data_IF_846103775216
#
_entry.id   IF_846103775216
#
_cell.length_a   1.000
_cell.length_b   1.000
_cell.length_c   1.000
_cell.angle_alpha   90.00
_cell.angle_beta   90.00
_cell.angle_gamma   90.00
#
_symmetry.space_group_name_H-M   'P 1'
#
loop_
_entity.id
_entity.type
_entity.pdbx_description
1 polymer ?
#
# COMPACT_ATOMS: atom_id res chain seq x y z
N UNK A 1 11.30 -40.60 -10.35
CA UNK A 1 9.97 -40.84 -9.92
C UNK A 1 10.21 -40.21 -8.39
N UNK A 2 9.83 -39.11 -8.20
CA UNK A 2 9.92 -39.01 -6.56
C UNK A 2 8.91 -38.34 -5.72
N UNK A 3 8.13 -39.30 -4.96
CA UNK A 3 6.90 -39.24 -3.86
C UNK A 3 7.22 -38.38 -2.45
N UNK A 4 7.29 -36.97 -2.43
CA UNK A 4 6.53 -36.57 -1.01
C UNK A 4 5.90 -35.89 -0.90
N UNK A 5 5.28 -36.49 0.38
CA UNK A 5 3.66 -36.09 0.73
C UNK A 5 3.53 -34.86 0.84
N UNK A 6 2.12 -33.72 0.37
CA UNK A 6 1.64 -33.40 1.31
C UNK A 6 0.76 -33.96 2.71
N UNK A 7 1.39 -34.00 3.61
CA UNK A 7 0.89 -34.75 4.65
C UNK A 7 1.59 -34.24 5.75
N UNK A 8 2.29 -33.08 6.01
CA UNK A 8 2.54 -32.19 7.08
C UNK A 8 2.55 -30.67 7.44
N UNK A 9 1.49 -30.32 6.79
CA UNK A 9 1.14 -28.81 6.53
C UNK A 9 0.96 -27.71 7.63
N UNK A 10 2.52 -27.85 8.27
CA UNK A 10 2.57 -27.12 9.71
C UNK A 10 3.88 -26.26 9.10
N UNK A 11 4.56 -26.07 8.46
CA UNK A 11 4.78 -25.16 7.44
C UNK A 11 4.16 -23.80 7.17
N UNK A 12 3.67 -23.72 6.10
CA UNK A 12 2.61 -22.84 5.75
C UNK A 12 1.89 -21.79 6.47
N UNK A 13 1.22 -22.92 7.48
CA UNK A 13 0.16 -21.45 8.40
C UNK A 13 0.94 -21.01 9.39
N UNK A 14 2.36 -21.13 9.76
CA UNK A 14 3.39 -20.25 9.71
C UNK A 14 3.97 -19.16 9.03
N UNK A 15 4.03 -19.41 7.70
CA UNK A 15 4.39 -18.41 7.03
C UNK A 15 3.09 -17.64 6.71
N UNK A 16 2.20 -17.82 6.63
CA UNK A 16 0.51 -17.09 6.21
C UNK A 16 0.35 -16.62 7.44
N UNK A 17 0.94 -16.65 8.58
CA UNK A 17 0.00 -16.03 9.93
C UNK A 17 1.49 -14.83 9.84
N UNK A 18 2.69 -15.17 9.48
CA UNK A 18 3.79 -14.25 9.24
C UNK A 18 3.65 -13.02 8.10
N UNK A 19 3.03 -13.64 7.38
CA UNK A 19 2.30 -12.89 6.43
C UNK A 19 1.53 -12.16 6.74
N UNK A 20 0.32 -12.48 7.31
CA UNK A 20 -0.82 -11.56 7.96
C UNK A 20 -0.43 -10.83 9.17
N UNK A 21 0.80 -10.92 9.94
CA UNK A 21 1.24 -10.43 10.91
C UNK A 21 1.84 -9.07 10.76
N UNK A 22 2.66 -9.21 9.33
CA UNK A 22 3.46 -8.33 8.20
C UNK A 22 2.27 -7.64 7.94
N UNK A 23 1.23 -7.72 7.43
CA UNK A 23 0.04 -7.15 6.77
C UNK A 23 -1.28 -6.64 7.90
N UNK A 24 -0.58 -7.18 8.90
CA UNK A 24 -1.76 -5.84 10.06
C UNK A 24 -0.44 -4.81 10.54
N UNK A 25 0.54 -4.27 9.64
CA UNK A 25 1.19 -2.96 9.48
C UNK A 25 0.03 -1.80 9.37
N UNK A 26 -0.65 -0.93 10.44
CA UNK A 26 -1.53 -0.58 10.41
C UNK A 26 -1.75 0.50 9.05
N UNK A 27 -2.77 -0.32 8.33
CA UNK A 27 -2.88 0.75 7.02
C UNK A 27 -4.03 1.84 6.81
N UNK A 28 -3.80 3.24 6.57
CA UNK A 28 -4.89 3.98 6.67
C UNK A 28 -5.07 4.36 5.61
N UNK A 29 -6.25 4.64 5.29
CA UNK A 29 -6.90 5.60 4.42
C UNK A 29 -6.69 7.03 4.21
N UNK A 30 -6.04 7.60 3.05
CA UNK A 30 -5.18 8.83 3.53
C UNK A 30 -5.60 9.41 1.63
N UNK A 31 -6.28 10.44 1.90
CA UNK A 31 -6.34 11.30 0.62
C UNK A 31 -5.29 12.27 0.23
N UNK A 32 -5.29 12.08 -0.44
CA UNK A 32 -4.07 13.21 -1.33
C UNK A 32 -4.11 14.39 -2.63
N UNK A 33 -3.46 15.20 -2.49
CA UNK A 33 -3.58 16.18 -3.84
C UNK A 33 -2.24 16.36 -4.03
N UNK A 34 -1.93 15.88 -5.71
CA UNK A 34 -0.96 15.75 -5.77
C UNK A 34 -0.71 16.97 -7.28
N UNK A 35 -0.43 18.29 -6.75
CA UNK A 35 0.10 19.41 -8.07
C UNK A 35 0.62 18.51 -9.61
N UNK A 36 0.21 18.76 -10.69
CA UNK A 36 0.60 18.31 -11.70
C UNK A 36 2.08 18.68 -11.92
N UNK A 37 2.93 19.69 -11.73
CA UNK A 37 4.22 19.72 -11.56
C UNK A 37 5.30 18.47 -10.41
N UNK A 38 4.46 18.06 -9.76
CA UNK A 38 5.11 17.13 -8.63
C UNK A 38 4.75 15.46 -9.39
N UNK A 39 4.98 15.07 -10.60
CA UNK A 39 4.23 13.54 -10.94
C UNK A 39 5.15 12.67 -10.23
N UNK A 40 6.46 12.88 -10.48
CA UNK A 40 7.47 11.98 -9.71
C UNK A 40 7.14 11.40 -8.27
N UNK A 41 6.01 11.97 -7.83
CA UNK A 41 5.42 12.03 -6.50
C UNK A 41 4.75 11.00 -6.82
N UNK A 42 3.54 10.79 -8.19
CA UNK A 42 2.28 10.02 -8.48
C UNK A 42 3.10 8.28 -8.59
N UNK A 43 4.38 8.32 -8.81
CA UNK A 43 4.81 7.10 -9.36
C UNK A 43 5.56 6.69 -7.69
N UNK A 44 5.98 7.46 -6.85
CA UNK A 44 6.33 7.56 -5.77
C UNK A 44 5.11 6.45 -4.48
N UNK A 45 3.93 7.52 -4.79
CA UNK A 45 2.90 6.84 -4.19
C UNK A 45 2.19 5.39 -4.96
N UNK A 46 2.45 5.14 -5.75
CA UNK A 46 2.07 4.15 -6.77
C UNK A 46 2.95 2.83 -6.37
N UNK A 47 4.38 3.02 -5.77
CA UNK A 47 4.86 1.87 -5.41
C UNK A 47 4.92 1.43 -3.95
N UNK A 48 4.62 2.83 -2.78
CA UNK A 48 4.32 2.71 -1.30
C UNK A 48 2.99 2.64 -1.17
N UNK A 49 1.76 2.65 -1.78
CA UNK A 49 0.45 2.47 -1.48
C UNK A 49 0.27 1.01 -1.77
N UNK A 50 -0.04 0.29 -0.64
CA UNK A 50 -0.89 -1.03 -0.37
C UNK A 50 -2.01 -1.20 -1.89
N UNK A 51 -2.73 -0.13 -1.59
CA UNK A 51 -3.93 0.23 -2.71
C UNK A 51 -4.28 1.64 -3.06
N UNK A 52 -4.25 1.85 -4.52
CA UNK A 52 -5.36 3.03 -4.56
C UNK A 52 -6.63 2.55 -5.04
N UNK A 53 -7.39 3.38 -4.01
CA UNK A 53 -8.64 3.22 -3.73
C UNK A 53 -9.54 3.91 -4.75
N UNK A 54 -8.84 5.38 -5.40
CA UNK A 54 -9.46 6.15 -6.31
C UNK A 54 -8.40 7.21 -6.54
N UNK A 55 -8.54 7.56 -8.26
CA UNK A 55 -7.53 8.52 -8.65
C UNK A 55 -8.28 9.41 -9.50
N UNK A 56 -8.47 10.38 -9.22
CA UNK A 56 -9.46 11.71 -9.60
C UNK A 56 -8.73 12.79 -10.54
N UNK A 57 -8.29 14.09 -11.79
CA UNK A 57 -7.72 14.29 -12.35
C UNK A 57 -9.15 15.74 -12.03
N UNK A 58 -8.30 16.46 -11.17
CA UNK A 58 -8.57 17.80 -10.77
C UNK A 58 -7.65 19.34 -11.37
N UNK A 59 -8.49 20.23 -11.63
CA UNK A 59 -7.95 21.35 -11.74
C UNK A 59 -6.44 21.86 -11.27
N UNK A 60 -6.99 21.94 -10.09
CA UNK A 60 -5.48 22.16 -8.64
C UNK A 60 -4.50 21.13 -8.27
N UNK A 61 -4.71 19.59 -9.34
CA UNK A 61 -3.43 18.26 -9.33
C UNK A 61 -4.20 16.98 -9.44
N UNK A 62 -3.65 15.91 -9.19
CA UNK A 62 -4.91 14.94 -8.97
C UNK A 62 -5.06 14.26 -8.23
N UNK A 63 -6.15 14.40 -7.40
CA UNK A 63 -6.57 13.66 -5.93
C UNK A 63 -6.30 12.28 -6.42
N UNK A 64 -6.02 11.73 -5.15
CA UNK A 64 -5.53 10.06 -4.98
C UNK A 64 -5.88 10.04 -3.36
N UNK A 65 -6.59 8.84 -3.02
CA UNK A 65 -7.30 7.84 -2.29
C UNK A 65 -6.13 6.71 -2.12
N UNK A 66 -5.51 6.51 -1.21
CA UNK A 66 -4.60 5.04 -1.19
C UNK A 66 -4.81 4.33 0.08
N UNK A 67 -4.89 3.47 0.26
CA UNK A 67 -4.42 2.98 1.94
C UNK A 67 -2.61 2.84 1.53
N UNK A 68 -2.51 3.35 2.71
CA UNK A 68 -0.97 3.15 3.01
C UNK A 68 -0.28 2.67 3.99
N UNK A 69 0.91 2.35 4.52
CA UNK A 69 1.12 2.15 5.59
C UNK A 69 1.27 3.50 6.29
N UNK A 70 1.52 2.98 8.21
CA UNK A 70 2.07 4.26 8.72
C UNK A 70 3.29 4.53 8.80
N UNK A 71 4.29 3.42 7.94
CA UNK A 71 5.64 4.13 7.66
C UNK A 71 5.76 5.07 6.44
N UNK A 72 5.06 4.67 5.55
CA UNK A 72 4.51 5.32 4.16
C UNK A 72 3.82 6.52 4.30
N UNK A 73 2.89 6.45 5.21
CA UNK A 73 2.26 7.50 5.35
C UNK A 73 3.60 9.19 5.81
N UNK A 74 4.18 8.54 6.86
CA UNK A 74 5.19 9.63 7.17
C UNK A 74 5.35 10.76 5.74
N UNK A 75 6.86 10.22 4.55
CA UNK A 75 6.42 10.83 3.81
C UNK A 75 5.40 11.57 2.72
N UNK A 76 4.31 11.04 2.77
CA UNK A 76 2.83 11.62 2.22
C UNK A 76 2.44 12.68 2.64
N UNK A 77 2.42 13.07 4.11
CA UNK A 77 1.73 13.74 5.03
C UNK A 77 1.92 15.05 4.74
N UNK A 78 3.01 15.33 3.88
CA UNK A 78 2.67 16.66 3.45
C UNK A 78 1.71 16.93 2.42
N UNK A 79 1.53 15.77 0.96
CA UNK A 79 0.34 15.89 0.59
C UNK A 79 -1.00 15.69 0.61
N UNK A 80 -1.01 15.21 2.36
CA UNK A 80 -2.68 15.06 2.81
C UNK A 80 -3.54 16.10 2.84
N UNK A 81 -5.02 15.99 2.21
CA UNK A 81 -5.69 17.11 2.39
C UNK A 81 -6.88 16.36 3.69
N UNK A 82 -7.19 17.47 4.59
CA UNK A 82 -7.96 17.17 5.64
C UNK A 82 -9.28 17.55 5.18
#
# INVERSE_FOLDING_TARGET
MVYVSALKGIGLHKLLALIEKHAALKSKTVEMLIPYGEGSVISEIYKKANEVIEEQYRENGIYIKAEVDETSSAKLQKYFIR
#
